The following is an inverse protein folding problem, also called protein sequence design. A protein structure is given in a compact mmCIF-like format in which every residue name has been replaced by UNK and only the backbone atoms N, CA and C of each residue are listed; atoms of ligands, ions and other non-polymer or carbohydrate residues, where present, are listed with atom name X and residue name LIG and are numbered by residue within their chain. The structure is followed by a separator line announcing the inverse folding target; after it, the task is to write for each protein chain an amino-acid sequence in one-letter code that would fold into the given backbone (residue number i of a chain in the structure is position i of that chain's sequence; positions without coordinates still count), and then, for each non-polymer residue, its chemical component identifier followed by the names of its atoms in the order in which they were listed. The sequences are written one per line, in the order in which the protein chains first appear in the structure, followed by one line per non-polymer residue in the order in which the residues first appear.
data_IF_454142009253
#
_entry.id   IF_454142009253
#
_cell.length_a   1.000
_cell.length_b   1.000
_cell.length_c   1.000
_cell.angle_alpha   90.00
_cell.angle_beta   90.00
_cell.angle_gamma   90.00
#
_symmetry.space_group_name_H-M   'P 1'
#
loop_
_entity.id
_entity.type
_entity.pdbx_description
1 polymer ?
#
# COMPACT_ATOMS: atom_id res chain seq x y z
N UNK A 1 -0.59 -17.46 -10.83
CA UNK A 1 -0.25 -16.77 -12.40
C UNK A 1 -1.15 -15.60 -12.30
N UNK A 2 -1.22 -14.58 -11.44
CA UNK A 2 -2.28 -13.43 -11.45
C UNK A 2 -1.53 -12.15 -11.04
N UNK A 3 -0.73 -11.89 -11.85
CA UNK A 3 0.28 -10.49 -11.71
C UNK A 3 -0.05 -9.60 -13.13
N UNK A 4 -1.37 -9.66 -12.87
CA UNK A 4 -1.76 -9.11 -14.42
C UNK A 4 -2.44 -7.33 -14.05
N UNK A 5 -1.87 -7.00 -13.18
CA UNK A 5 -2.17 -5.81 -13.11
C UNK A 5 -0.83 -5.03 -12.37
N UNK A 6 -0.52 -3.96 -12.95
CA UNK A 6 0.45 -3.20 -12.25
C UNK A 6 2.12 -3.21 -12.42
N UNK A 7 2.51 -3.12 -13.79
CA UNK A 7 3.76 -2.12 -13.27
C UNK A 7 4.39 -1.79 -15.29
N UNK A 8 4.68 -0.63 -14.81
CA UNK A 8 5.60 -0.24 -16.39
C UNK A 8 6.76 0.44 -15.79
N UNK A 9 7.82 0.01 -16.87
CA UNK A 9 9.07 0.88 -16.79
C UNK A 9 9.24 2.26 -16.80
N UNK A 10 9.91 2.74 -16.11
CA UNK A 10 10.44 4.38 -15.88
C UNK A 10 11.31 4.44 -16.91
N UNK A 11 10.97 5.51 -17.81
CA UNK A 11 12.53 5.47 -19.27
C UNK A 11 13.10 6.40 -18.43
N UNK A 12 14.29 6.32 -17.94
CA UNK A 12 15.42 7.36 -18.51
C UNK A 12 16.47 6.58 -19.55
N UNK A 13 16.96 7.87 -20.12
CA UNK A 13 17.65 7.37 -21.21
C UNK A 13 19.02 6.56 -20.68
N UNK A 14 19.28 5.72 -21.63
CA UNK A 14 20.16 4.47 -21.84
C UNK A 14 21.27 5.70 -22.12
N UNK A 15 22.29 5.41 -21.11
CA UNK A 15 23.82 5.62 -20.81
C UNK A 15 24.65 3.91 -21.32
N UNK A 16 25.45 4.37 -22.32
CA UNK A 16 25.82 3.02 -22.81
C UNK A 16 26.72 2.30 -22.43
N UNK A 17 27.09 0.64 -22.29
CA UNK A 17 27.12 -0.45 -21.49
C UNK A 17 28.12 -0.19 -21.21
N UNK A 18 28.72 -0.10 -19.61
CA UNK A 18 29.93 -0.12 -18.61
C UNK A 18 29.61 -1.48 -18.03
N UNK A 19 30.49 -2.62 -17.85
CA UNK A 19 30.39 -4.09 -17.19
C UNK A 19 30.18 -3.54 -16.13
N UNK A 20 28.67 -4.19 -15.29
CA UNK A 20 28.72 -4.74 -14.34
C UNK A 20 29.66 -5.74 -13.34
N UNK A 21 30.03 -5.82 -12.42
CA UNK A 21 30.51 -6.36 -11.95
C UNK A 21 29.46 -7.31 -11.34
N UNK A 22 29.88 -8.89 -11.26
CA UNK A 22 28.61 -9.92 -10.53
C UNK A 22 28.92 -9.56 -8.67
N UNK A 23 27.70 -9.37 -8.24
CA UNK A 23 27.76 -9.08 -6.90
C UNK A 23 28.26 -10.15 -5.96
N UNK A 24 29.42 -10.47 -5.28
CA UNK A 24 29.55 -11.38 -3.96
C UNK A 24 28.23 -11.06 -3.10
N UNK A 25 27.74 -12.34 -2.29
CA UNK A 25 27.93 -12.35 -1.20
C UNK A 25 28.74 -12.40 0.34
N UNK A 26 28.74 -11.08 0.98
CA UNK A 26 28.82 -11.06 2.16
C UNK A 26 28.82 -9.72 2.96
N UNK A 27 28.79 -9.22 4.00
CA UNK A 27 29.19 -8.80 5.33
C UNK A 27 28.82 -7.40 5.62
N UNK A 28 29.67 -6.60 6.57
CA UNK A 28 28.56 -5.22 6.86
C UNK A 28 29.60 -4.23 6.41
N UNK A 29 28.96 -3.17 6.32
CA UNK A 29 29.90 -1.83 6.28
C UNK A 29 28.21 -1.09 6.51
N UNK A 30 28.99 0.29 7.79
CA UNK A 30 28.05 1.01 8.79
C UNK A 30 27.81 1.91 7.46
N UNK A 31 26.54 2.30 6.80
CA UNK A 31 26.60 3.63 5.74
C UNK A 31 24.87 3.92 6.26
N UNK A 32 24.97 4.82 7.09
CA UNK A 32 23.88 5.62 7.43
C UNK A 32 23.94 6.45 6.95
N UNK A 33 23.68 7.11 5.41
CA UNK A 33 23.62 8.41 4.85
C UNK A 33 22.07 7.73 3.54
N UNK A 34 21.11 8.95 3.76
CA UNK A 34 19.86 8.88 3.27
C UNK A 34 19.97 8.23 1.92
N UNK A 35 18.94 7.14 1.84
CA UNK A 35 18.70 6.06 0.52
C UNK A 35 17.56 6.72 -0.56
N UNK A 36 17.15 8.24 0.20
CA UNK A 36 15.50 8.40 -0.49
C UNK A 36 15.20 9.62 -1.19
N UNK A 37 16.68 10.58 -1.34
CA UNK A 37 16.58 11.93 -1.88
C UNK A 37 17.44 11.71 -3.10
N UNK A 38 16.56 11.11 -3.98
CA UNK A 38 16.95 10.93 -5.73
C UNK A 38 15.91 12.41 -5.74
N UNK A 39 17.37 13.60 -6.03
CA UNK A 39 17.09 14.45 -7.21
C UNK A 39 16.35 14.33 -8.63
N UNK A 40 15.05 14.40 -8.79
CA UNK A 40 14.38 14.12 -10.02
C UNK A 40 14.36 15.59 -10.60
N UNK A 41 15.39 15.13 -11.73
CA UNK A 41 16.04 16.17 -12.53
C UNK A 41 14.78 17.28 -13.19
N UNK A 42 15.31 18.96 -12.78
CA UNK A 42 14.19 19.21 -13.55
C UNK A 42 13.22 19.76 -15.08
N UNK A 43 13.97 18.87 -15.55
CA UNK A 43 13.91 18.87 -16.98
C UNK A 43 13.26 17.21 -16.95
N UNK A 44 12.73 16.57 -15.96
CA UNK A 44 11.72 15.26 -16.00
C UNK A 44 11.01 15.41 -16.32
N UNK A 45 10.26 14.88 -17.35
CA UNK A 45 8.76 14.48 -18.40
C UNK A 45 8.11 13.62 -17.52
N UNK A 46 7.42 13.72 -16.23
CA UNK A 46 5.82 12.88 -15.79
C UNK A 46 5.02 12.29 -16.88
N UNK A 47 5.45 11.07 -17.07
CA UNK A 47 4.00 10.71 -17.95
C UNK A 47 2.88 9.50 -17.65
N UNK A 48 1.68 9.07 -17.94
CA UNK A 48 0.73 8.18 -17.14
C UNK A 48 1.48 6.93 -17.67
N UNK A 49 1.57 5.81 -16.32
CA UNK A 49 2.08 4.72 -16.39
C UNK A 49 1.63 3.74 -17.41
N UNK A 50 1.32 3.01 -18.02
CA UNK A 50 1.26 2.12 -19.01
C UNK A 50 1.31 0.59 -18.30
N UNK A 51 0.77 -0.54 -18.77
CA UNK A 51 1.18 -2.01 -18.77
C UNK A 51 2.11 -2.37 -19.66
N UNK A 52 2.72 -2.74 -18.71
CA UNK A 52 4.14 -2.88 -19.85
C UNK A 52 4.33 -4.58 -19.28
N UNK A 53 3.79 -5.54 -18.24
CA UNK A 53 3.61 -6.86 -18.21
C UNK A 53 2.68 -7.53 -19.03
N UNK A 54 3.02 -8.07 -19.59
CA UNK A 54 1.79 -8.86 -20.77
C UNK A 54 2.32 -10.65 -20.73
N UNK A 55 3.56 -11.26 -20.67
CA UNK A 55 3.56 -12.40 -20.40
C UNK A 55 4.23 -12.57 -19.52
N UNK A 56 4.77 -14.08 -19.70
CA UNK A 56 5.44 -14.75 -18.61
C UNK A 56 6.91 -14.24 -18.75
N UNK A 57 7.67 -14.10 -20.46
CA UNK A 57 8.63 -13.09 -20.49
C UNK A 57 9.07 -12.21 -19.94
N UNK A 58 8.18 -11.09 -19.61
CA UNK A 58 8.03 -9.44 -19.64
C UNK A 58 8.33 -9.90 -17.85
N UNK A 59 7.91 -10.91 -17.14
CA UNK A 59 8.40 -11.43 -15.92
C UNK A 59 9.78 -10.78 -15.67
N UNK A 60 10.81 -11.85 -16.28
CA UNK A 60 12.02 -11.41 -16.06
C UNK A 60 12.32 -9.98 -16.54
N UNK A 61 12.03 -9.44 -17.10
CA UNK A 61 12.06 -7.91 -17.49
C UNK A 61 12.18 -7.23 -16.68
N UNK A 62 10.36 -7.36 -16.07
CA UNK A 62 10.55 -6.69 -14.84
C UNK A 62 11.26 -6.70 -13.54
N UNK A 63 11.46 -7.71 -13.22
CA UNK A 63 12.44 -8.39 -11.96
C UNK A 63 13.93 -7.61 -11.80
N UNK A 64 14.77 -7.39 -13.22
CA UNK A 64 15.54 -6.58 -13.27
C UNK A 64 15.36 -5.02 -13.77
N UNK A 65 13.95 -4.50 -13.27
CA UNK A 65 13.39 -3.77 -14.05
C UNK A 65 14.47 -2.67 -12.66
N UNK A 66 14.25 -1.33 -13.19
CA UNK A 66 14.63 -0.11 -11.43
C UNK A 66 13.16 0.25 -11.01
N UNK A 67 12.17 0.23 -11.30
CA UNK A 67 10.77 0.22 -10.62
C UNK A 67 10.63 -1.10 -9.58
N UNK A 68 11.11 -2.64 -10.26
CA UNK A 68 10.79 -3.05 -9.09
C UNK A 68 12.17 -3.22 -7.74
N UNK A 69 13.00 -2.80 -8.25
CA UNK A 69 14.80 -2.48 -7.29
C UNK A 69 13.91 -1.43 -6.68
N UNK A 70 13.52 -0.45 -6.67
CA UNK A 70 12.51 0.39 -5.93
C UNK A 70 11.88 0.24 -5.19
N UNK A 71 10.66 -0.45 -5.62
CA UNK A 71 9.33 -1.02 -4.57
C UNK A 71 9.58 -2.05 -3.49
N UNK A 72 10.78 -2.64 -3.83
CA UNK A 72 11.42 -4.16 -3.02
C UNK A 72 11.97 -2.90 -1.99
N UNK A 73 12.98 -2.07 -2.29
CA UNK A 73 13.60 -0.96 -1.36
C UNK A 73 12.92 -0.41 -0.29
N UNK A 74 12.10 0.05 -1.37
CA UNK A 74 10.91 0.98 -0.30
C UNK A 74 10.23 0.20 0.78
N UNK A 75 9.76 -1.13 0.35
CA UNK A 75 9.13 -1.94 0.98
C UNK A 75 10.03 -2.22 2.21
N UNK A 76 11.71 -2.85 2.10
CA UNK A 76 12.24 -3.02 2.82
C UNK A 76 12.79 -1.62 4.35
N UNK A 77 12.81 -0.48 3.21
CA UNK A 77 12.83 0.55 4.45
C UNK A 77 11.82 1.27 5.13
N UNK A 78 10.65 0.85 4.87
CA UNK A 78 9.42 1.18 5.60
C UNK A 78 9.56 0.12 6.50
N UNK A 79 9.80 -1.27 6.37
CA UNK A 79 9.92 -2.21 7.36
C UNK A 79 10.88 -2.19 8.72
N UNK A 80 12.04 -1.49 8.28
CA UNK A 80 12.79 -1.06 9.31
C UNK A 80 12.44 -0.16 9.95
N UNK A 81 11.63 1.05 9.40
CA UNK A 81 11.02 2.22 10.18
C UNK A 81 10.43 2.07 11.30
N UNK A 82 9.27 1.27 11.07
CA UNK A 82 8.50 0.30 12.05
C UNK A 82 8.84 -0.35 13.26
N UNK A 83 10.00 -1.18 13.09
CA UNK A 83 10.68 -2.48 13.83
C UNK A 83 10.32 -1.95 15.15
N UNK A 84 9.36 -2.95 15.42
CA UNK A 84 9.38 -2.74 17.50
C UNK A 84 8.51 -1.44 18.09
N UNK A 85 8.18 -0.72 16.72
CA UNK A 85 7.34 0.34 17.06
C UNK A 85 5.26 0.52 16.61
N UNK A 86 4.88 0.25 17.95
CA UNK A 86 3.07 0.09 17.38
C UNK A 86 2.59 1.51 16.71
N UNK A 87 1.35 1.12 16.35
CA UNK A 87 0.77 1.87 16.25
C UNK A 87 0.40 3.41 16.69
N UNK A 88 0.55 3.28 18.19
CA UNK A 88 0.20 4.57 18.56
C UNK A 88 1.54 5.18 18.84
N UNK A 89 2.76 4.57 18.63
CA UNK A 89 3.66 5.54 18.30
C UNK A 89 3.28 7.31 17.96
N UNK A 90 3.85 8.01 18.82
CA UNK A 90 4.34 9.26 18.45
C UNK A 90 5.09 10.01 17.52
N UNK A 91 4.98 10.05 16.33
CA UNK A 91 5.66 10.44 15.39
C UNK A 91 5.31 11.89 14.95
N UNK A 92 5.98 12.46 14.09
CA UNK A 92 5.87 14.12 13.67
C UNK A 92 5.00 14.26 12.14
N UNK A 93 3.92 14.46 12.29
CA UNK A 93 2.99 14.53 11.29
C UNK A 93 3.15 15.06 10.61
N UNK A 94 3.99 15.46 9.50
CA UNK A 94 4.81 16.59 8.37
C UNK A 94 3.65 16.97 7.69
N UNK A 95 3.26 18.27 6.97
CA UNK A 95 2.59 18.67 5.70
C UNK A 95 1.48 17.36 4.72
N UNK A 96 2.63 16.71 4.18
CA UNK A 96 2.20 15.86 3.54
C UNK A 96 1.45 14.49 3.87
N UNK A 97 2.47 13.91 4.97
CA UNK A 97 1.37 13.34 5.66
C UNK A 97 0.15 13.24 5.85
N UNK A 98 -0.33 14.47 6.83
CA UNK A 98 -1.23 14.80 7.10
C UNK A 98 -2.14 14.93 6.12
N UNK A 99 -2.23 15.41 4.89
CA UNK A 99 -2.80 15.90 4.16
C UNK A 99 -3.53 14.56 3.03
N UNK A 100 -2.33 13.41 3.57
CA UNK A 100 -2.91 12.01 2.98
C UNK A 100 -4.35 11.78 3.88
N UNK A 101 -3.96 12.16 4.60
CA UNK A 101 -4.55 11.27 5.76
C UNK A 101 -6.33 11.92 5.10
N UNK A 102 -6.02 13.33 4.77
CA UNK A 102 -7.56 13.82 4.75
C UNK A 102 -7.94 13.70 3.42
N UNK A 103 -6.82 12.94 2.63
CA UNK A 103 -7.56 12.79 1.27
C UNK A 103 -8.10 11.38 1.28
N UNK A 104 -7.50 10.60 2.59
CA UNK A 104 -8.17 9.47 2.21
C UNK A 104 -9.59 9.17 3.42
N UNK A 105 -9.64 10.59 3.94
CA UNK A 105 -11.04 10.90 5.08
C UNK A 105 -11.82 11.17 4.01
N UNK A 106 -11.60 11.95 2.95
CA UNK A 106 -12.52 12.71 1.75
C UNK A 106 -13.08 11.12 1.07
N UNK A 107 -11.95 10.19 1.15
CA UNK A 107 -12.91 9.36 0.20
C UNK A 107 -13.33 8.46 0.82
N UNK A 108 -13.36 8.10 2.20
CA UNK A 108 -14.14 7.27 3.23
C UNK A 108 -15.63 8.06 3.41
N UNK A 109 -15.85 9.71 3.40
CA UNK A 109 -16.72 10.33 3.40
C UNK A 109 -17.43 9.86 2.21
N UNK A 110 -16.97 9.44 0.99
CA UNK A 110 -17.45 9.36 -0.49
C UNK A 110 -18.00 8.04 -0.50
N UNK A 111 -17.83 7.00 0.63
CA UNK A 111 -18.70 5.87 0.88
C UNK A 111 -19.63 5.66 1.44
N UNK A 112 -19.54 6.78 2.35
CA UNK A 112 -20.43 6.70 2.72
C UNK A 112 -22.01 7.66 2.22
N UNK A 113 -21.54 8.54 1.26
CA UNK A 113 -22.12 8.88 0.63
C UNK A 113 -22.58 8.41 -1.18
N UNK A 114 -22.24 7.05 -0.84
CA UNK A 114 -22.68 6.03 -1.82
C UNK A 114 -22.91 4.72 -1.34
N UNK A 115 -24.62 5.18 -1.10
CA UNK A 115 -24.82 3.41 -0.19
C UNK A 115 -24.69 2.66 -1.39
N UNK A 116 -24.51 1.23 -0.85
CA UNK A 116 -24.84 -0.01 -1.65
C UNK A 116 -26.17 -0.46 -1.79
N UNK A 117 -26.21 -0.43 -3.52
CA UNK A 117 -27.70 -0.70 -3.80
C UNK A 117 -28.33 -2.18 -3.68
N UNK A 118 -29.52 -2.37 -3.67
CA UNK A 118 -30.43 -3.47 -3.59
C UNK A 118 -29.81 -4.08 -5.07
N UNK A 119 -29.83 -5.46 -5.18
CA UNK A 119 -29.40 -6.02 -6.41
C UNK A 119 -29.23 -7.51 -6.42
N UNK A 120 -29.99 -8.33 -7.31
CA UNK A 120 -30.13 -9.87 -6.85
C UNK A 120 -28.51 -10.31 -7.16
N UNK A 121 -27.78 -9.92 -7.48
CA UNK A 121 -26.06 -10.35 -7.31
C UNK A 121 -25.49 -10.23 -5.93
N UNK A 122 -25.04 -11.42 -5.45
CA UNK A 122 -24.55 -11.49 -4.53
C UNK A 122 -23.47 -10.78 -3.90
N UNK A 123 -22.64 -10.86 -4.42
CA UNK A 123 -21.51 -10.39 -4.68
C UNK A 123 -20.72 -9.35 -5.73
N UNK A 124 -20.07 -8.09 -5.14
CA UNK A 124 -20.32 -7.03 -6.43
C UNK A 124 -20.87 -6.01 -6.51
N UNK A 125 -21.08 -5.31 -5.31
CA UNK A 125 -22.43 -4.03 -5.26
C UNK A 125 -21.96 -3.02 -6.47
N UNK A 126 -22.41 -2.57 -6.99
CA UNK A 126 -22.78 -1.98 -8.30
C UNK A 126 -22.24 -0.52 -7.78
N UNK A 127 -22.41 -0.47 -6.52
CA UNK A 127 -22.28 1.30 -6.23
C UNK A 127 -21.09 0.96 -5.88
N UNK A 128 -20.18 0.48 -5.79
CA UNK A 128 -18.89 0.57 -6.18
C UNK A 128 -18.49 1.41 -7.79
N UNK A 129 -18.78 1.34 -8.13
CA UNK A 129 -18.76 1.76 -9.66
C UNK A 129 -18.47 3.32 -9.71
N UNK A 130 -19.91 3.75 -8.75
CA UNK A 130 -20.48 5.05 -8.40
C UNK A 130 -19.03 6.00 -7.76
N UNK A 131 -18.95 5.21 -6.99
CA UNK A 131 -17.95 5.20 -5.59
C UNK A 131 -16.51 5.34 -6.29
N UNK A 132 -16.03 4.67 -7.23
CA UNK A 132 -14.64 5.16 -7.95
C UNK A 132 -14.63 5.49 -9.50
N UNK A 133 -16.05 5.57 -9.97
CA UNK A 133 -15.80 7.47 -10.83
C UNK A 133 -15.91 8.25 -10.45
N UNK A 134 -16.41 8.69 -8.91
CA UNK A 134 -15.84 9.33 -8.10
C UNK A 134 -14.56 10.20 -7.89
N UNK A 135 -13.68 8.75 -7.71
CA UNK A 135 -12.77 8.87 -7.11
C UNK A 135 -11.93 9.23 -8.52
N UNK A 136 -12.10 9.03 -9.74
CA UNK A 136 -11.46 8.89 -10.95
C UNK A 136 -11.50 10.22 -11.40
N UNK A 137 -12.76 11.33 -11.16
CA UNK A 137 -13.05 12.32 -11.20
C UNK A 137 -12.47 13.18 -10.65
N UNK A 138 -12.14 13.17 -8.89
CA UNK A 138 -12.00 13.68 -8.32
C UNK A 138 -10.18 13.98 -7.84
N UNK A 139 -9.51 13.03 -8.50
CA UNK A 139 -8.34 12.84 -7.77
C UNK A 139 -7.25 13.44 -8.16
N UNK A 140 -7.32 14.47 -9.34
CA UNK A 140 -6.74 15.26 -9.59
C UNK A 140 -6.31 16.59 -8.43
N UNK A 141 -7.77 17.62 -8.34
CA UNK A 141 -7.90 18.16 -7.33
C UNK A 141 -7.96 17.56 -5.85
N UNK A 142 -8.10 16.49 -5.32
CA UNK A 142 -7.30 15.56 -4.27
C UNK A 142 -5.43 15.89 -4.21
N UNK A 143 -5.19 15.32 -5.09
CA UNK A 143 -3.97 15.28 -5.20
C UNK A 143 -2.52 16.94 -5.16
N UNK A 144 -3.98 17.70 -5.97
CA UNK A 144 -3.60 19.08 -5.98
C UNK A 144 -3.33 19.56 -4.31
N UNK A 145 -4.00 19.26 -4.23
CA UNK A 145 -4.57 19.38 -2.14
C UNK A 145 -4.12 19.18 -1.28
N UNK A 146 -3.15 18.28 -1.49
CA UNK A 146 -2.55 17.13 -1.09
C UNK A 146 -1.09 17.74 -1.02
N UNK A 147 -0.84 17.80 -1.97
CA UNK A 147 1.00 18.52 -2.57
C UNK A 147 1.23 19.67 -2.90
N UNK A 148 1.95 20.31 -2.40
CA UNK A 148 3.05 21.75 -2.33
C UNK A 148 3.08 21.69 -3.91
N UNK A 149 2.74 23.46 -4.28
CA UNK A 149 2.51 23.13 -5.65
C UNK A 149 3.57 23.16 -7.32
N UNK A 150 5.26 22.83 -6.29
CA UNK A 150 6.24 22.23 -6.75
C UNK A 150 6.04 20.91 -7.33
N UNK A 151 5.37 19.59 -6.91
CA UNK A 151 4.61 18.98 -6.91
C UNK A 151 3.65 18.17 -8.34
N UNK A 152 3.00 19.34 -8.45
CA UNK A 152 2.01 19.65 -9.20
C UNK A 152 2.47 18.90 -10.66
N UNK A 153 3.45 19.24 -11.00
CA UNK A 153 3.88 18.32 -12.56
C UNK A 153 4.10 16.74 -12.33
N UNK A 154 4.09 16.20 -11.10
CA UNK A 154 4.39 14.85 -11.36
C UNK A 154 2.87 14.20 -10.89
N UNK A 155 1.67 14.68 -10.99
CA UNK A 155 0.41 14.44 -10.46
C UNK A 155 -0.34 13.29 -11.30
N UNK A 156 0.17 14.19 -12.78
CA UNK A 156 -0.55 12.74 -14.01
C UNK A 156 -0.11 11.35 -13.82
N UNK A 157 0.74 11.58 -13.17
CA UNK A 157 1.95 9.81 -13.12
C UNK A 157 1.45 9.13 -11.73
N UNK A 158 1.15 10.27 -10.58
CA UNK A 158 1.31 9.45 -9.12
C UNK A 158 -0.29 9.25 -9.33
N UNK A 159 -1.15 10.13 -9.84
CA UNK A 159 -2.44 10.22 -9.63
C UNK A 159 -3.30 8.28 -10.59
N UNK A 160 -1.89 7.92 -11.15
CA UNK A 160 -2.49 6.73 -11.97
C UNK A 160 -2.62 5.63 -10.60
N UNK A 161 -1.42 5.19 -9.68
CA UNK A 161 -1.20 4.74 -8.92
C UNK A 161 -2.14 4.80 -7.72
N UNK A 162 -2.52 6.25 -7.24
CA UNK A 162 -3.30 5.90 -6.66
C UNK A 162 -4.70 5.73 -7.12
N UNK A 163 -5.74 5.48 -7.79
CA UNK A 163 -6.36 5.23 -8.67
C UNK A 163 -6.69 4.00 -8.49
N UNK A 164 -5.24 3.58 -9.45
CA UNK A 164 -5.31 1.96 -9.28
C UNK A 164 -5.05 1.37 -7.69
N UNK A 165 -4.81 1.89 -6.74
CA UNK A 165 -4.99 1.66 -5.26
C UNK A 165 -6.23 1.18 -4.66
N UNK A 166 -7.73 1.13 -5.18
CA UNK A 166 -8.47 0.93 -4.61
C UNK A 166 -9.11 -0.28 -5.29
N UNK A 167 -8.97 -1.18 -6.56
CA UNK A 167 -9.47 -2.33 -6.85
C UNK A 167 -10.14 -2.00 -8.30
N UNK A 168 -10.66 -2.81 -9.23
CA UNK A 168 -10.85 -2.43 -10.20
C UNK A 168 -12.47 -2.13 -10.67
N UNK A 169 -13.06 -1.10 -11.42
CA UNK A 169 -14.52 -0.78 -11.20
C UNK A 169 -15.06 -2.06 -12.05
N UNK A 170 -15.01 -2.37 -13.06
CA UNK A 170 -15.71 -3.04 -13.72
C UNK A 170 -15.53 -5.02 -13.02
N UNK A 171 -14.85 -5.40 -13.07
CA UNK A 171 -14.68 -6.75 -12.12
C UNK A 171 -15.59 -6.37 -10.43
N UNK A 172 -14.95 -5.50 -9.94
CA UNK A 172 -15.48 -5.40 -8.76
C UNK A 172 -15.04 -6.35 -7.74
N UNK A 173 -13.64 -6.05 -7.94
CA UNK A 173 -12.37 -6.70 -6.78
C UNK A 173 -11.35 -6.15 -6.43
N UNK A 174 -10.98 -6.34 -5.39
CA UNK A 174 -9.16 -5.89 -5.03
C UNK A 174 -8.69 -7.16 -4.64
N UNK A 175 -7.22 -7.06 -4.41
CA UNK A 175 -6.29 -7.60 -3.81
C UNK A 175 -4.81 -7.05 -4.01
N UNK A 176 -3.89 -7.80 -3.56
CA UNK A 176 -2.75 -7.25 -3.70
C UNK A 176 -1.89 -6.64 -4.77
N UNK A 177 -2.36 -7.03 -5.93
CA UNK A 177 -1.92 -5.81 -6.93
C UNK A 177 -2.09 -4.36 -6.72
N UNK A 178 -3.32 -4.58 -6.17
CA UNK A 178 -4.24 -2.95 -6.16
C UNK A 178 -3.29 -2.17 -4.69
N UNK A 179 -3.26 -3.33 -3.95
CA UNK A 179 -2.25 -2.37 -2.43
C UNK A 179 -0.64 -2.35 -2.85
N UNK A 180 -0.46 -3.26 -4.01
CA UNK A 180 0.79 -2.43 -4.31
C UNK A 180 1.43 -1.63 -5.00
N UNK A 181 -0.31 -1.03 -6.04
CA UNK A 181 -0.62 0.00 -6.50
C UNK A 181 -0.43 1.47 -5.32
N UNK A 182 -1.00 1.32 -4.70
CA UNK A 182 -0.64 1.96 -3.34
C UNK A 182 0.17 2.38 -2.97
N UNK A 183 1.40 1.33 -2.73
CA UNK A 183 2.46 1.26 -2.34
C UNK A 183 3.66 2.11 -3.40
N UNK A 184 3.36 2.21 -4.70
CA UNK A 184 4.11 2.83 -5.52
C UNK A 184 3.22 4.25 -6.00
N UNK A 185 2.07 4.71 -5.26
CA UNK A 185 2.20 6.05 -5.20
C UNK A 185 2.72 6.38 -4.08
N UNK A 186 2.63 5.58 -2.66
CA UNK A 186 3.92 6.16 -2.03
C UNK A 186 4.81 6.37 -2.64
N UNK A 187 5.69 5.47 -2.92
CA UNK A 187 7.16 5.41 -3.17
C UNK A 187 7.03 6.13 -4.50
N UNK A 188 6.52 7.26 -4.86
CA UNK A 188 6.77 8.18 -5.91
C UNK A 188 6.75 9.27 -5.18
N UNK A 189 6.13 9.21 -4.20
CA UNK A 189 5.74 10.34 -3.44
C UNK A 189 7.29 11.03 -2.51
N UNK A 190 8.41 9.64 -2.65
CA UNK A 190 9.48 10.07 -1.86
C UNK A 190 10.79 9.97 -2.64
N UNK A 191 10.27 9.33 -3.93
CA UNK A 191 10.92 9.74 -5.31
C UNK A 191 11.51 11.62 -5.49
N UNK A 192 10.05 11.55 -5.67
CA UNK A 192 9.76 13.22 -5.65
C UNK A 192 10.83 13.92 -4.77
N UNK A 193 10.29 13.90 -3.57
CA UNK A 193 10.81 14.56 -2.35
C UNK A 193 9.68 15.25 -2.03
N UNK A 194 8.35 14.79 -2.13
CA UNK A 194 7.21 15.13 -1.51
C UNK A 194 7.18 14.86 0.14
N UNK A 195 7.22 13.08 0.27
CA UNK A 195 7.47 12.77 1.54
C UNK A 195 9.32 12.01 1.88
N UNK A 196 9.56 12.60 2.99
CA UNK A 196 10.73 13.10 3.65
C UNK A 196 11.56 11.39 4.36
N UNK A 197 12.26 10.78 4.34
CA UNK A 197 13.07 10.06 5.43
C UNK A 197 12.04 10.05 6.83
N UNK A 198 12.52 11.08 7.07
CA UNK A 198 11.46 11.08 8.62
C UNK A 198 10.00 10.90 8.71
N UNK A 199 9.32 10.97 7.57
CA UNK A 199 7.78 10.68 7.34
C UNK A 199 7.80 9.03 6.92
N UNK A 200 8.64 8.60 7.49
CA UNK A 200 8.62 6.57 6.78
C UNK A 200 7.09 6.36 8.21
N UNK A 201 7.91 6.48 9.39
CA UNK A 201 7.00 6.09 10.44
C UNK A 201 5.42 6.55 10.45
N UNK A 202 5.30 7.96 10.14
CA UNK A 202 4.18 8.20 9.87
C UNK A 202 3.22 7.75 8.77
N UNK A 203 3.64 7.34 7.42
CA UNK A 203 3.75 6.96 6.32
C UNK A 203 3.15 5.29 6.53
N UNK A 204 4.08 4.29 7.29
CA UNK A 204 3.27 3.39 7.74
C UNK A 204 2.07 3.06 8.85
N UNK A 205 2.14 4.01 9.93
CA UNK A 205 1.08 3.89 11.04
C UNK A 205 0.37 4.61 11.33
N UNK A 206 0.25 5.56 10.26
CA UNK A 206 -1.03 6.31 10.15
C UNK A 206 -1.73 6.30 8.65
N UNK A 207 -0.82 7.08 7.65
CA UNK A 207 -1.56 6.86 6.25
C UNK A 207 -2.03 5.59 5.87
N UNK A 208 -0.82 4.52 5.82
CA UNK A 208 -0.61 2.88 5.24
C UNK A 208 -1.98 2.66 6.15
N UNK A 209 -2.24 2.65 7.55
CA UNK A 209 -3.23 2.15 8.50
C UNK A 209 -4.28 2.93 8.14
N UNK A 210 -4.37 3.83 7.63
CA UNK A 210 -5.89 4.69 7.44
C UNK A 210 -6.29 4.12 6.26
N UNK A 211 -5.53 3.91 4.92
CA UNK A 211 -5.65 2.75 3.74
C UNK A 211 -6.03 1.89 4.27
N UNK A 212 -5.78 0.52 4.80
CA UNK A 212 -6.19 -0.35 4.98
C UNK A 212 -7.86 -0.43 5.86
N UNK A 213 -8.08 0.34 7.07
CA UNK A 213 -9.33 1.11 7.17
C UNK A 213 -10.46 1.29 6.16
N UNK A 214 -9.83 1.69 5.58
CA UNK A 214 -10.48 1.88 3.92
C UNK A 214 -10.74 0.87 3.19
N UNK A 215 -10.17 0.50 2.72
CA UNK A 215 -10.46 -0.52 1.35
C UNK A 215 -10.79 -1.86 2.04
N UNK A 216 -11.20 -2.06 3.38
CA UNK A 216 -11.48 -2.69 4.30
C UNK A 216 -12.79 -2.62 4.53
N UNK A 217 -13.28 -1.24 4.61
CA UNK A 217 -14.89 -0.71 4.34
C UNK A 217 -15.62 -1.00 3.02
N UNK A 218 -14.62 -0.71 2.09
CA UNK A 218 -14.77 -0.83 0.42
C UNK A 218 -15.22 -2.34 0.01
N UNK A 219 -13.96 -3.40 0.86
CA UNK A 219 -14.32 -4.56 0.51
C UNK A 219 -15.73 -5.15 1.13
N UNK A 220 -16.33 -4.52 2.49
CA UNK A 220 -17.23 -5.09 3.41
C UNK A 220 -18.86 -4.61 2.54
N UNK A 221 -18.63 -3.04 2.48
CA UNK A 221 -19.49 -2.09 2.01
C UNK A 221 -20.37 -2.76 0.75
N UNK A 222 -19.50 -2.86 -0.43
CA UNK A 222 -19.71 -3.12 -1.57
C UNK A 222 -19.14 -4.56 -2.41
N UNK A 223 -18.91 -5.63 -0.93
CA UNK A 223 -18.94 -6.79 -1.14
C UNK A 223 -18.07 -7.00 -1.96
N UNK A 224 -16.63 -6.68 -2.36
CA UNK A 224 -16.34 -7.20 -3.32
C UNK A 224 -15.37 -8.23 -3.66
N UNK A 225 -14.89 -8.80 -4.40
CA UNK A 225 -14.55 -9.75 -4.88
C UNK A 225 -12.83 -10.35 -4.77
N UNK A 226 -12.02 -11.07 -4.48
CA UNK A 226 -10.74 -11.06 -4.61
C UNK A 226 -10.02 -11.44 -5.58
N UNK A 227 -9.57 -10.58 -6.01
CA UNK A 227 -8.94 -9.87 -7.66
C UNK A 227 -7.88 -11.64 -8.24
N UNK A 228 -7.48 -12.16 -7.10
CA UNK A 228 -6.35 -13.58 -7.54
C UNK A 228 -6.29 -14.39 -6.63
N UNK A 229 -7.57 -14.71 -5.64
CA UNK A 229 -7.20 -15.77 -4.23
C UNK A 229 -6.84 -17.00 -4.78
N UNK A 230 -5.90 -17.49 -3.91
CA UNK A 230 -5.61 -18.68 -4.49
C UNK A 230 -6.59 -19.61 -3.40
N UNK A 231 -7.51 -18.93 -2.54
CA UNK A 231 -8.23 -20.03 -1.52
C UNK A 231 -7.11 -20.65 -0.13
N UNK A 232 -7.29 -21.56 0.41
CA UNK A 232 -6.64 -21.53 1.62
C UNK A 232 -5.05 -21.51 1.23
N UNK A 233 -4.87 -21.61 0.00
CA UNK A 233 -3.04 -21.13 -0.54
C UNK A 233 -2.58 -20.28 -0.48
N UNK A 234 -3.72 -18.96 -0.25
CA UNK A 234 -3.29 -17.59 0.14
C UNK A 234 -2.92 -17.30 1.79
N UNK A 235 -2.32 -16.45 2.09
CA UNK A 235 -2.38 -16.18 3.13
C UNK A 235 -3.21 -14.81 3.59
N UNK A 236 -4.00 -14.43 2.74
CA UNK A 236 -4.71 -13.47 3.12
C UNK A 236 -5.69 -13.06 1.93
N UNK A 237 -7.09 -12.80 1.47
CA UNK A 237 -7.56 -12.47 0.31
C UNK A 237 -6.91 -11.71 -0.24
N UNK A 238 -6.67 -10.31 0.30
CA UNK A 238 -6.84 -9.23 -0.10
C UNK A 238 -5.67 -8.45 0.20
N UNK A 239 -4.30 -8.69 1.16
CA UNK A 239 -3.75 -7.97 1.23
C UNK A 239 -2.29 -8.89 1.80
N UNK A 240 -1.36 -8.51 1.94
CA UNK A 240 0.12 -8.91 1.97
C UNK A 240 1.22 -8.03 2.80
N UNK A 241 1.10 -7.14 2.79
CA UNK A 241 2.15 -5.83 3.33
C UNK A 241 1.83 -5.52 4.57
N UNK A 242 0.41 -5.70 5.44
CA UNK A 242 0.29 -5.53 6.85
C UNK A 242 1.09 -6.21 7.70
N UNK A 243 1.41 -7.69 6.80
CA UNK A 243 1.61 -8.76 7.59
C UNK A 243 3.35 -8.71 7.46
N UNK A 244 3.97 -8.12 6.15
CA UNK A 244 5.27 -7.64 6.67
C UNK A 244 5.64 -6.93 7.69
N UNK A 245 5.04 -5.76 7.90
CA UNK A 245 5.55 -4.60 8.27
C UNK A 245 4.79 -4.97 9.80
N UNK A 246 3.77 -5.25 9.91
CA UNK A 246 2.80 -5.57 11.33
C UNK A 246 4.00 -6.47 11.80
N UNK A 247 4.75 -8.01 11.49
CA UNK A 247 5.46 -8.07 11.76
C UNK A 247 6.96 -7.90 12.09
N UNK A 248 7.37 -6.41 12.17
CA UNK A 248 8.57 -5.97 12.11
C UNK A 248 8.00 -5.23 13.35
N UNK A 249 7.00 -4.35 13.86
CA UNK A 249 6.54 -3.93 14.52
C UNK A 249 6.33 -5.05 15.90
N UNK A 250 6.26 -6.09 15.65
CA UNK A 250 6.28 -6.82 16.73
C UNK A 250 7.74 -7.66 17.25
N UNK A 251 8.72 -7.35 16.81
CA UNK A 251 9.91 -7.36 16.64
C UNK A 251 10.20 -6.58 18.30
N UNK A 252 11.42 -7.42 19.18
CA UNK A 252 11.68 -7.44 20.80
C UNK A 252 10.43 -7.04 21.60
N UNK A 253 9.39 -7.68 20.81
CA UNK A 253 7.98 -7.90 21.98
C UNK A 253 8.16 -9.06 23.08
N UNK A 254 7.55 -9.06 23.89
CA UNK A 254 7.27 -10.55 24.63
C UNK A 254 6.29 -11.64 23.58
N UNK A 255 6.53 -12.86 23.55
CA UNK A 255 5.98 -13.71 22.82
C UNK A 255 4.58 -13.80 23.17
N UNK A 256 3.95 -14.22 22.26
CA UNK A 256 2.22 -14.44 22.57
C UNK A 256 2.50 -15.89 23.12
N UNK A 257 2.48 -15.61 24.70
CA UNK A 257 1.76 -16.74 25.53
C UNK A 257 0.16 -16.79 25.00
N UNK A 258 -0.17 -17.15 23.96
CA UNK A 258 -1.01 -18.16 23.33
C UNK A 258 -1.27 -19.30 24.79
N UNK A 259 -1.60 -18.38 25.05
CA UNK A 259 -2.27 -19.26 26.92
C UNK A 259 -3.61 -20.04 25.92
N UNK A 260 -3.90 -21.17 25.17
CA UNK A 260 -5.07 -21.64 24.88
C UNK A 260 -5.78 -22.63 25.91
N UNK A 261 -6.32 -21.45 27.01
CA UNK A 261 -7.30 -21.48 28.37
C UNK A 261 -8.55 -22.06 27.52
N UNK A 262 -8.24 -23.50 27.63
CA UNK A 262 -9.61 -24.69 27.24
C UNK A 262 -11.21 -23.46 27.86
N UNK A 263 -12.13 -23.79 26.67
CA UNK A 263 -13.20 -23.85 26.77
C UNK A 263 -14.03 -23.17 28.20
N UNK A 264 -13.99 -21.37 28.23
CA UNK A 264 -15.04 -21.08 29.42
C UNK A 264 -14.79 -20.06 29.63
N UNK A 265 -14.07 -18.91 29.14
CA UNK A 265 -14.88 -17.06 29.34
C UNK A 265 -14.26 -16.89 28.14
N UNK A 266 -15.10 -15.20 27.71
CA UNK A 266 -15.13 -14.92 26.54
C UNK A 266 -13.84 -13.63 26.90
N UNK A 267 -12.89 -13.78 27.41
CA UNK A 267 -11.75 -12.95 27.59
C UNK A 267 -11.33 -12.67 26.34
N UNK A 268 -10.96 -11.79 25.53
CA UNK A 268 -10.53 -11.69 23.68
C UNK A 268 -9.11 -11.98 23.82
N UNK A 269 -8.80 -12.93 22.77
CA UNK A 269 -7.33 -13.41 22.92
C UNK A 269 -6.28 -12.11 22.06
N UNK A 270 -7.19 -10.64 22.45
CA UNK A 270 -6.06 -10.04 22.03
C UNK A 270 -6.15 -8.98 23.20
N UNK A 271 -5.22 -9.84 24.24
CA UNK A 271 -4.90 -8.67 25.30
C UNK A 271 -3.66 -7.89 25.55
N UNK A 272 -3.44 -7.09 26.03
CA UNK A 272 -2.09 -6.47 25.92
C UNK A 272 -1.62 -5.47 24.50
N UNK A 273 -0.51 -5.95 24.44
CA UNK A 273 0.58 -5.82 23.11
C UNK A 273 -0.46 -6.24 21.82
N UNK A 274 -0.99 -7.33 22.25
CA UNK A 274 -1.48 -7.71 20.78
C UNK A 274 -3.11 -7.33 19.96
N UNK A 275 -3.26 -6.21 20.87
CA UNK A 275 -4.88 -5.62 20.58
C UNK A 275 -4.77 -5.36 19.05
N UNK A 276 -6.19 -5.28 18.34
CA UNK A 276 -6.06 -4.99 16.75
C UNK A 276 -5.79 -3.51 16.64
N UNK A 277 -5.79 -2.35 17.96
CA UNK A 277 -5.34 -1.12 17.89
C UNK A 277 -3.82 -0.79 17.60
N UNK A 278 -3.56 -1.60 18.25
CA UNK A 278 -1.79 -1.31 18.77
C UNK A 278 -0.70 -1.64 17.37
N UNK A 279 -1.17 -2.94 16.56
CA UNK A 279 -0.28 -3.44 15.47
C UNK A 279 -0.87 -3.49 14.42
N UNK A 280 -0.21 -3.49 13.32
CA UNK A 280 -1.02 -3.64 11.66
C UNK A 280 -1.42 -5.33 11.54
N UNK A 281 -0.84 -6.45 11.90
CA UNK A 281 -0.72 -7.62 12.07
C UNK A 281 -1.82 -8.25 12.75
N UNK A 282 -2.22 -7.40 13.83
CA UNK A 282 -3.54 -7.83 14.61
C UNK A 282 -4.49 -7.67 14.17
N UNK A 283 -4.92 -6.44 13.56
CA UNK A 283 -5.61 -6.25 12.47
C UNK A 283 -5.74 -6.73 12.03
N UNK A 284 -5.13 -6.92 10.98
CA UNK A 284 -5.26 -8.20 10.02
C UNK A 284 -6.58 -9.49 10.26
N UNK A 285 -5.36 -9.98 11.36
CA UNK A 285 -5.85 -11.02 11.51
C UNK A 285 -7.78 -11.04 12.33
N UNK A 286 -8.05 -9.63 12.88
CA UNK A 286 -9.31 -9.72 13.54
C UNK A 286 -10.34 -9.50 12.26
N UNK A 287 -9.42 -9.17 11.08
CA UNK A 287 -10.61 -8.98 10.07
C UNK A 287 -10.85 -10.27 9.32
N UNK A 288 -9.99 -11.08 9.24
CA UNK A 288 -9.70 -12.47 8.85
C UNK A 288 -11.20 -12.97 9.38
N UNK A 289 -10.73 -13.05 10.66
CA UNK A 289 -12.24 -13.62 11.65
C UNK A 289 -13.72 -13.13 11.27
N UNK A 290 -13.56 -11.78 10.55
CA UNK A 290 -14.78 -10.86 10.67
C UNK A 290 -15.51 -11.78 8.96
N UNK A 291 -14.37 -12.49 8.16
CA UNK A 291 -14.88 -12.71 7.02
C UNK A 291 -15.21 -14.35 6.68
N UNK A 292 -15.03 -15.39 7.87
CA UNK A 292 -14.92 -16.71 8.64
C UNK A 292 -16.67 -16.74 8.92
N UNK A 293 -17.30 -15.50 9.57
CA UNK A 293 -18.61 -15.83 10.06
C UNK A 293 -19.39 -14.98 9.08
#
# INVERSE_FOLDING_TARGET
MDMESCVGPFKLPLQSPGSYPKAPFAESRTRSESVYVVSVSEDHQYTTPRRAVTSAEDMDIWKESEAYSEIVGFIIALNEAVKGKPLTIDCLLAEVPRNLLELLNKLDLWLEETPPVDQPQRFGNQAFRTWFDRLKRGALELLQRALPEQFHRAVPEVMFYLVEGFGNSTRIDYGTGHELAFLMFLCCLFKIGALKPPDQEAVVTKVFNRYLQLVRKLQLTYRMEPAGSHGVWSLDDYQFIPFIWGSSQLIGKAPLLVTLKGQGSLSSPWSGPWSPHIHIQTYCYSFLRLLQF
#
